data_IF_090961918694
#
_entry.id   IF_090961918694
#
_cell.length_a   1.000
_cell.length_b   1.000
_cell.length_c   1.000
_cell.angle_alpha   90.00
_cell.angle_beta   90.00
_cell.angle_gamma   90.00
#
_symmetry.space_group_name_H-M   'P 1'
#
loop_
_entity.id
_entity.type
_entity.pdbx_description
1 polymer ?
#
# COMPACT_ATOMS: atom_id res chain seq x y z
N UNK A 1 -18.56 -4.80 -0.22
CA UNK A 1 -18.63 -3.46 1.49
C UNK A 1 -17.52 -2.90 1.14
N UNK A 2 -17.11 -1.59 2.16
CA UNK A 2 -16.27 -0.81 1.61
C UNK A 2 -15.43 0.02 3.08
N UNK A 3 -14.03 -0.29 3.14
CA UNK A 3 -13.90 0.69 4.37
C UNK A 3 -12.88 1.60 3.88
N UNK A 4 -12.15 2.47 4.76
CA UNK A 4 -10.89 3.33 4.82
C UNK A 4 -10.04 2.70 5.37
N UNK A 5 -8.33 3.17 5.03
CA UNK A 5 -7.37 3.42 5.83
C UNK A 5 -6.09 3.83 5.38
N UNK A 6 -5.31 3.98 6.18
CA UNK A 6 -3.97 4.59 5.96
C UNK A 6 -2.71 3.47 5.44
N UNK A 7 -1.91 3.64 4.90
CA UNK A 7 -0.96 2.49 4.54
C UNK A 7 0.19 3.02 5.83
N UNK A 8 0.57 1.87 5.86
CA UNK A 8 1.69 1.66 7.36
C UNK A 8 2.68 1.57 5.79
N UNK A 9 4.31 1.86 6.84
CA UNK A 9 5.28 2.06 6.28
C UNK A 9 5.98 2.05 5.09
N UNK A 10 4.77 3.29 4.96
CA UNK A 10 5.09 4.50 4.07
C UNK A 10 6.86 4.84 3.80
N UNK A 11 7.09 4.74 4.64
CA UNK A 11 8.76 5.71 4.61
C UNK A 11 9.86 4.53 5.21
N UNK A 12 9.50 3.33 4.82
CA UNK A 12 10.79 2.49 4.69
C UNK A 12 11.25 2.43 3.52
N UNK A 13 12.34 1.60 3.01
CA UNK A 13 13.02 0.97 1.60
C UNK A 13 12.27 -0.13 1.39
N UNK A 14 12.51 -0.64 0.10
CA UNK A 14 11.64 -1.85 -0.21
C UNK A 14 13.11 -2.62 -0.82
N UNK A 15 12.83 -4.03 0.14
CA UNK A 15 13.93 -4.98 -0.04
C UNK A 15 14.38 -5.87 -1.14
N UNK A 16 13.74 -5.75 -2.09
CA UNK A 16 13.57 -6.68 -3.25
C UNK A 16 14.50 -6.32 -4.81
N UNK A 17 16.25 -5.70 -3.71
CA UNK A 17 16.91 -5.34 -4.95
C UNK A 17 16.78 -4.24 -5.20
N UNK A 18 15.83 -3.52 -5.30
CA UNK A 18 15.47 -2.33 -5.58
C UNK A 18 15.85 -1.19 -4.36
N UNK A 19 16.58 -0.32 -4.46
CA UNK A 19 17.05 0.68 -3.29
C UNK A 19 16.26 1.98 -3.27
N UNK A 20 15.17 2.16 -4.26
CA UNK A 20 14.69 3.20 -3.96
C UNK A 20 13.85 3.46 -2.62
N UNK A 21 13.78 4.64 -1.44
CA UNK A 21 12.67 4.12 -0.80
C UNK A 21 11.52 4.66 -1.05
N UNK A 22 10.38 4.49 -0.38
CA UNK A 22 8.97 4.18 -0.82
C UNK A 22 8.17 5.78 -1.19
N UNK A 23 9.10 6.33 -0.44
CA UNK A 23 8.54 8.09 -0.05
C UNK A 23 8.85 8.53 -1.23
N UNK A 24 10.33 8.30 -2.00
CA UNK A 24 10.49 8.96 -3.85
C UNK A 24 9.66 8.11 -4.44
N UNK A 25 8.96 6.98 -4.40
CA UNK A 25 7.97 6.56 -5.57
C UNK A 25 7.09 7.12 -4.95
N UNK A 26 6.28 7.31 -4.16
CA UNK A 26 5.00 7.86 -3.74
C UNK A 26 4.96 9.21 -4.42
N UNK A 27 6.30 9.94 -3.61
CA UNK A 27 6.35 11.40 -4.32
C UNK A 27 6.62 11.82 -6.36
N UNK A 28 7.21 10.55 -6.76
CA UNK A 28 7.18 10.68 -8.11
C UNK A 28 5.91 10.06 -8.66
N UNK A 29 5.25 9.21 -8.38
CA UNK A 29 3.97 8.79 -8.72
C UNK A 29 2.78 10.07 -8.65
N UNK A 30 3.06 10.34 -7.47
CA UNK A 30 1.75 11.20 -7.12
C UNK A 30 2.42 12.76 -8.04
N UNK A 31 3.27 13.54 -8.41
CA UNK A 31 3.49 14.09 -9.32
C UNK A 31 3.27 13.63 -11.24
N UNK A 32 3.15 12.63 -11.11
CA UNK A 32 2.75 12.25 -12.41
C UNK A 32 1.21 11.95 -12.41
N UNK A 33 0.29 12.71 -11.48
CA UNK A 33 -1.10 12.05 -11.58
C UNK A 33 -1.08 10.49 -11.61
N UNK A 34 -0.71 9.42 -10.68
CA UNK A 34 -0.56 8.12 -11.33
C UNK A 34 -1.04 7.68 -9.96
N UNK A 35 -1.55 8.98 -8.56
CA UNK A 35 -2.18 8.52 -7.24
C UNK A 35 -2.96 9.17 -6.80
N UNK A 36 -3.87 9.88 -8.08
CA UNK A 36 -5.19 10.65 -8.32
C UNK A 36 -6.06 9.71 -7.71
N UNK A 37 -7.30 10.09 -6.52
CA UNK A 37 -8.50 9.52 -6.31
C UNK A 37 -9.05 8.55 -7.18
N UNK A 38 -9.33 7.47 -6.67
CA UNK A 38 -9.46 6.22 -7.80
C UNK A 38 -8.51 5.30 -8.00
N UNK A 39 -7.99 5.57 -8.26
CA UNK A 39 -6.61 5.15 -8.74
C UNK A 39 -6.35 3.58 -8.20
N UNK A 40 -6.79 2.56 -8.93
CA UNK A 40 -6.32 0.65 -8.56
C UNK A 40 -5.65 0.47 -7.80
N UNK A 41 -5.14 0.18 -6.86
CA UNK A 41 -3.85 -0.13 -6.19
C UNK A 41 -3.80 -1.57 -6.62
N UNK A 42 -2.49 -2.86 -5.75
CA UNK A 42 -3.00 -4.18 -5.69
C UNK A 42 -2.12 -4.68 -4.77
N UNK A 43 -2.71 -5.53 -3.53
CA UNK A 43 -2.60 -6.46 -2.94
C UNK A 43 -2.27 -7.48 -2.75
N UNK A 44 -0.90 -7.51 -2.47
CA UNK A 44 -0.06 -8.98 -2.31
C UNK A 44 -0.17 -9.71 -0.80
N UNK A 45 -0.77 -10.78 -0.55
CA UNK A 45 -0.28 -11.03 0.77
C UNK A 45 1.24 -11.68 0.56
N UNK A 46 2.50 -11.82 1.90
CA UNK A 46 3.45 -12.08 1.67
C UNK A 46 3.86 -12.89 3.10
N UNK A 47 3.61 -14.64 2.54
CA UNK A 47 3.28 -15.25 3.85
C UNK A 47 4.84 -15.56 4.11
N UNK A 48 6.04 -15.26 4.11
CA UNK A 48 7.14 -15.17 4.44
C UNK A 48 7.74 -14.44 4.95
N UNK A 49 6.91 -12.94 5.15
CA UNK A 49 7.34 -11.74 5.25
C UNK A 49 8.06 -12.41 6.66
N UNK A 50 9.68 -11.62 6.92
CA UNK A 50 10.10 -12.04 8.16
C UNK A 50 9.29 -11.14 9.43
N UNK A 51 8.82 -9.86 9.78
CA UNK A 51 8.42 -9.26 10.26
C UNK A 51 6.54 -9.90 10.86
N UNK A 52 6.04 -10.30 9.44
CA UNK A 52 4.82 -10.59 9.88
C UNK A 52 4.28 -11.33 8.93
N UNK A 53 3.99 -12.82 9.01
CA UNK A 53 3.67 -13.72 8.20
C UNK A 53 2.01 -13.85 7.27
N UNK A 54 1.03 -12.54 8.18
CA UNK A 54 0.37 -12.10 7.40
C UNK A 54 -0.19 -10.69 6.79
N UNK A 55 1.34 -10.08 6.63
CA UNK A 55 1.67 -9.13 5.90
C UNK A 55 0.79 -9.00 4.50
N UNK A 56 0.40 -8.00 3.96
CA UNK A 56 -0.33 -7.77 2.96
C UNK A 56 0.02 -6.26 2.22
N UNK A 57 1.48 -6.43 1.37
CA UNK A 57 2.22 -5.79 0.72
C UNK A 57 0.90 -4.71 -0.41
N UNK A 58 1.05 -3.62 -0.91
CA UNK A 58 0.20 -3.00 -1.68
C UNK A 58 1.23 -2.03 -2.57
N UNK A 59 1.05 -2.08 -3.94
CA UNK A 59 1.71 -1.94 -5.01
C UNK A 59 0.65 -0.84 -5.66
N UNK A 60 1.44 0.45 -6.43
CA UNK A 60 0.83 0.65 -7.52
C UNK A 60 1.13 -0.23 -8.89
N UNK A 61 0.70 0.40 -10.28
CA UNK A 61 0.84 -0.57 -11.29
C UNK A 61 2.25 -0.50 -12.10
N UNK A 62 2.55 -1.60 -12.23
CA UNK A 62 4.17 -1.50 -12.36
C UNK A 62 4.89 -2.11 -11.22
N UNK A 63 4.64 -2.32 -10.06
CA UNK A 63 5.32 -3.27 -9.11
C UNK A 63 5.75 -2.50 -8.24
N UNK A 64 5.39 -0.93 -8.33
CA UNK A 64 6.01 -0.15 -7.67
C UNK A 64 5.38 -0.08 -6.23
N UNK A 65 6.13 -0.84 -5.09
CA UNK A 65 5.83 -1.44 -4.05
C UNK A 65 5.34 0.02 -2.72
N UNK A 66 4.41 0.60 -2.45
CA UNK A 66 4.34 2.03 -1.86
C UNK A 66 4.03 1.60 -0.43
N UNK A 67 3.92 0.49 0.30
CA UNK A 67 3.70 -0.03 1.97
C UNK A 67 2.98 -0.98 2.05
N UNK A 68 2.17 -1.22 3.08
CA UNK A 68 1.39 -2.40 3.68
C UNK A 68 0.48 -1.82 4.16
N UNK A 69 -0.52 -2.81 4.13
CA UNK A 69 -2.15 -2.59 5.12
C UNK A 69 -1.25 -2.60 6.60
N UNK A 70 -2.29 -2.01 7.16
CA UNK A 70 -1.85 -1.87 8.74
C UNK A 70 -2.35 -3.22 9.89
N UNK A 71 -1.37 -3.62 10.82
CA UNK A 71 -1.33 -4.91 10.84
C UNK A 71 -2.75 -5.42 11.45
N UNK A 72 -3.67 -4.32 12.20
CA UNK A 72 -5.22 -4.59 12.86
C UNK A 72 -5.88 -5.19 11.17
N UNK A 73 -5.30 -4.72 10.32
CA UNK A 73 -6.50 -4.99 8.84
C UNK A 73 -5.56 -6.50 7.87
N UNK A 74 -4.16 -6.11 7.82
CA UNK A 74 -3.85 -6.99 6.99
C UNK A 74 -4.04 -8.53 7.35
N UNK A 75 -4.37 -8.80 8.78
CA UNK A 75 -4.53 -10.37 9.02
C UNK A 75 -5.75 -10.87 8.33
N UNK A 76 -7.06 -10.28 8.81
CA UNK A 76 -8.06 -10.70 8.22
C UNK A 76 -8.03 -10.68 6.50
N UNK A 77 -7.77 -9.65 5.72
CA UNK A 77 -7.19 -9.45 4.49
C UNK A 77 -6.91 -10.62 3.98
N UNK A 78 -5.50 -10.85 4.50
CA UNK A 78 -4.52 -12.12 4.54
C UNK A 78 -5.44 -13.74 4.08
N UNK A 79 -6.06 -13.50 5.40
CA UNK A 79 -7.02 -15.33 5.62
C UNK A 79 -7.72 -15.03 4.48
N UNK A 80 -8.43 -13.58 4.51
CA UNK A 80 -9.58 -13.69 3.01
C UNK A 80 -9.23 -14.19 1.95
N UNK A 81 -8.26 -13.20 1.51
CA UNK A 81 -7.38 -13.48 0.09
C UNK A 81 -6.83 -14.96 -0.32
N UNK A 82 -6.26 -15.63 0.85
CA UNK A 82 -6.00 -17.36 0.61
C UNK A 82 -6.97 -18.12 0.64
N UNK A 83 -8.30 -17.54 1.20
CA UNK A 83 -9.09 -18.58 0.96
C UNK A 83 -10.04 -18.05 -0.61
N UNK A 84 -9.57 -17.44 -1.11
CA UNK A 84 -9.99 -16.82 -2.47
C UNK A 84 -10.87 -15.44 -2.85
N UNK A 85 -11.28 -15.42 -1.53
CA UNK A 85 -12.01 -14.07 -1.40
C UNK A 85 -11.37 -12.39 -2.03
N UNK A 86 -11.69 -12.41 -2.53
CA UNK A 86 -11.55 -11.33 -3.85
C UNK A 86 -11.59 -9.61 -3.15
N UNK A 87 -10.28 -8.95 -3.02
CA UNK A 87 -10.55 -7.17 -2.47
C UNK A 87 -9.86 -6.70 -3.12
N UNK A 88 -10.26 -5.76 -3.49
CA UNK A 88 -9.77 -4.59 -4.68
C UNK A 88 -9.71 -3.18 -3.76
N UNK A 89 -8.45 -2.31 -4.07
CA UNK A 89 -7.52 -1.48 -3.25
C UNK A 89 -7.94 -0.53 -4.13
N UNK A 90 -8.02 1.24 -3.56
CA UNK A 90 -7.76 2.24 -4.05
C UNK A 90 -7.42 3.29 -3.88
N UNK A 91 -6.53 4.38 -4.08
CA UNK A 91 -6.37 5.29 -3.74
C UNK A 91 -7.27 6.29 -3.39
N UNK A 92 -7.11 6.98 -1.96
CA UNK A 92 -8.13 7.63 -1.56
C UNK A 92 -7.54 9.67 -1.84
N UNK A 93 -6.55 9.17 -1.17
CA UNK A 93 -5.37 10.92 -1.57
C UNK A 93 -4.44 10.85 -0.62
N UNK A 94 -3.39 11.04 -1.21
CA UNK A 94 -1.72 11.41 -0.84
C UNK A 94 -1.95 12.75 0.22
N UNK A 95 -1.12 12.42 1.27
CA UNK A 95 -1.31 13.14 1.95
C UNK A 95 0.00 13.67 2.39
N UNK A 96 0.22 14.44 3.01
CA UNK A 96 2.20 15.09 3.52
C UNK A 96 2.92 15.13 2.22
N UNK A 97 4.16 15.52 2.54
CA UNK A 97 5.22 15.88 1.46
C UNK A 97 5.68 17.25 1.98
N UNK A 98 4.88 18.23 2.51
CA UNK A 98 5.26 19.60 2.59
C UNK A 98 6.23 19.81 3.96
N UNK A 99 6.79 20.71 3.81
CA UNK A 99 7.54 21.52 4.53
C UNK A 99 7.99 20.13 5.83
N UNK A 100 8.84 19.05 5.67
CA UNK A 100 9.61 18.05 5.96
C UNK A 100 8.27 16.68 6.21
N UNK A 101 7.31 16.73 6.35
CA UNK A 101 6.21 15.91 6.56
C UNK A 101 6.56 14.71 5.13
N UNK A 102 6.55 13.46 5.25
CA UNK A 102 5.93 12.13 5.06
C UNK A 102 5.13 12.26 4.63
N UNK A 103 5.43 11.54 2.86
CA UNK A 103 3.74 11.34 2.05
C UNK A 103 3.30 9.81 3.14
N UNK A 104 2.12 10.23 3.10
CA UNK A 104 1.31 9.12 3.65
C UNK A 104 0.17 8.75 2.49
N UNK A 105 -0.71 7.79 2.60
CA UNK A 105 -1.69 7.47 1.59
C UNK A 105 -2.75 6.64 2.12
N UNK A 106 -4.01 7.77 1.87
CA UNK A 106 -5.45 6.99 2.45
C UNK A 106 -5.90 6.04 1.34
N UNK A 107 -6.26 5.04 1.58
CA UNK A 107 -6.93 3.97 0.93
C UNK A 107 -8.26 3.90 0.80
N UNK A 108 -8.95 3.36 0.08
CA UNK A 108 -10.42 2.98 -0.30
C UNK A 108 -10.26 1.27 -0.13
N UNK A 109 -10.79 0.06 0.49
CA UNK A 109 -10.34 -1.28 0.04
C UNK A 109 -12.24 -1.54 0.26
N UNK A 110 -12.25 -2.29 -1.18
CA UNK A 110 -13.71 -3.08 -1.63
C UNK A 110 -13.44 -4.50 -1.41
N UNK A 111 -14.51 -4.58 -0.75
CA UNK A 111 -14.66 -6.71 -0.61
C UNK A 111 -16.44 -7.14 -0.60
#
# INVERSE_FOLDING_TARGET
MIFYTKLAGVTFSNENGNTENRQSIIRQLYHQGLLDDGTELYLKPEPNNPYDDHAVAVFAKGDSQLGYLPQRISYQVFEDMTKGKKYRAFVGCVTGGEAGNAYGINIRIEY
#
